data_IF_049610285891
#
_entry.id   IF_049610285891
#
_cell.length_a   1.000
_cell.length_b   1.000
_cell.length_c   1.000
_cell.angle_alpha   90.00
_cell.angle_beta   90.00
_cell.angle_gamma   90.00
#
_symmetry.space_group_name_H-M   'P 1'
#
loop_
_entity.id
_entity.type
_entity.pdbx_description
1 polymer ?
#
# COMPACT_ATOMS: atom_id res chain seq x y z
N UNK A 1 1.86 -0.86 9.16
CA UNK A 1 2.57 -0.68 7.34
C UNK A 1 2.87 0.84 7.41
N UNK A 2 2.01 1.40 7.53
CA UNK A 2 1.99 3.05 7.00
C UNK A 2 3.46 3.83 7.65
N UNK A 3 4.03 3.29 8.89
CA UNK A 3 4.97 3.83 9.62
C UNK A 3 6.32 3.14 8.81
N UNK A 4 5.88 2.40 7.92
CA UNK A 4 7.43 1.19 7.15
C UNK A 4 7.17 1.41 5.97
N UNK A 5 6.16 2.09 5.53
CA UNK A 5 6.15 2.00 3.46
C UNK A 5 6.35 3.87 3.55
N UNK A 6 6.52 3.91 2.19
CA UNK A 6 6.49 5.59 1.88
C UNK A 6 7.50 6.11 2.25
N UNK A 7 7.51 7.45 3.13
CA UNK A 7 9.17 8.31 3.47
C UNK A 7 9.81 7.59 3.87
N UNK A 8 9.91 6.97 5.42
CA UNK A 8 10.53 6.29 5.83
C UNK A 8 11.12 5.25 5.70
N UNK A 9 10.93 4.21 5.07
CA UNK A 9 11.92 3.24 4.16
C UNK A 9 12.87 3.92 2.74
N UNK A 10 12.28 4.95 2.58
CA UNK A 10 12.73 5.29 1.34
C UNK A 10 14.37 6.33 2.07
N UNK A 11 14.00 7.54 3.14
CA UNK A 11 14.61 7.89 4.11
C UNK A 11 15.99 6.56 4.46
N UNK A 12 15.38 5.75 4.80
CA UNK A 12 16.48 4.43 5.39
C UNK A 12 17.10 3.86 4.51
N UNK A 13 16.82 3.62 3.69
CA UNK A 13 17.55 2.82 2.31
C UNK A 13 18.88 3.96 1.74
N UNK A 14 18.70 5.35 1.78
CA UNK A 14 19.60 6.33 1.22
C UNK A 14 20.36 6.42 2.71
N UNK A 15 20.22 6.46 3.94
CA UNK A 15 20.73 6.50 4.69
C UNK A 15 21.90 5.28 4.69
N UNK A 16 21.78 4.30 4.34
CA UNK A 16 22.30 2.34 4.34
C UNK A 16 23.46 2.90 2.77
N UNK A 17 23.24 4.46 1.68
CA UNK A 17 23.62 4.47 0.89
C UNK A 17 23.66 4.21 -0.54
N UNK A 18 22.63 4.13 -0.09
CA UNK A 18 21.39 3.64 -1.85
C UNK A 18 21.44 4.40 -3.10
N UNK A 19 21.70 4.41 -3.97
CA UNK A 19 21.52 4.90 -5.47
C UNK A 19 20.32 5.81 -6.05
N UNK A 20 20.31 6.09 -6.85
CA UNK A 20 19.13 6.76 -7.45
C UNK A 20 18.67 5.47 -7.87
N UNK A 21 18.84 4.48 -8.58
CA UNK A 21 18.83 3.31 -9.17
C UNK A 21 17.54 2.52 -8.10
N UNK A 22 18.38 2.46 -7.04
CA UNK A 22 17.93 1.39 -5.76
C UNK A 22 16.46 1.84 -5.44
N UNK A 23 16.42 3.64 -5.14
CA UNK A 23 15.48 4.53 -4.37
C UNK A 23 14.09 4.02 -5.30
N UNK A 24 14.70 4.04 -6.78
CA UNK A 24 13.83 4.25 -8.46
C UNK A 24 12.82 2.83 -7.92
N UNK A 25 13.83 1.57 -7.68
CA UNK A 25 13.56 -0.16 -7.21
C UNK A 25 12.16 0.32 -6.15
N UNK A 26 12.36 0.86 -4.89
CA UNK A 26 11.75 1.20 -3.83
C UNK A 26 10.81 1.25 -4.36
N UNK A 27 10.28 2.44 -5.56
CA UNK A 27 9.32 3.04 -5.66
C UNK A 27 8.68 2.60 -6.60
N UNK A 28 8.99 2.07 -7.31
CA UNK A 28 8.67 0.97 -8.74
C UNK A 28 7.77 0.13 -7.51
N UNK A 29 8.33 -0.53 -6.86
CA UNK A 29 7.56 -2.19 -6.03
C UNK A 29 6.43 -2.00 -5.51
N UNK A 30 6.53 -0.42 -4.61
CA UNK A 30 4.97 0.08 -4.51
C UNK A 30 3.67 -0.18 -5.06
N UNK A 31 4.08 0.25 -6.61
CA UNK A 31 2.71 0.21 -7.83
C UNK A 31 3.00 -1.03 -8.49
N UNK A 32 4.21 -0.77 -9.52
CA UNK A 32 4.49 -2.03 -10.10
C UNK A 32 4.39 -3.41 -10.31
N UNK A 33 4.72 -3.78 -8.71
CA UNK A 33 4.01 -5.32 -8.20
C UNK A 33 2.72 -5.55 -8.45
N UNK A 34 1.98 -4.50 -8.49
CA UNK A 34 0.12 -4.65 -8.50
C UNK A 34 0.22 -5.69 -9.90
N UNK A 35 0.82 -5.48 -10.66
CA UNK A 35 0.08 -6.53 -11.77
C UNK A 35 0.22 -8.00 -11.28
N UNK A 36 1.09 -8.17 -10.15
CA UNK A 36 0.56 -9.55 -9.84
C UNK A 36 -0.83 -9.93 -9.15
N UNK A 37 -1.32 -9.06 -8.62
CA UNK A 37 -2.59 -9.16 -8.37
C UNK A 37 -3.67 -9.76 -9.66
N UNK A 38 -3.54 -9.66 -10.90
CA UNK A 38 -4.13 -10.70 -11.71
C UNK A 38 -4.07 -11.93 -11.72
N UNK A 39 -2.58 -12.16 -11.39
CA UNK A 39 -2.48 -13.94 -11.09
C UNK A 39 -3.15 -14.27 -9.72
N UNK A 40 -3.12 -13.03 -8.91
CA UNK A 40 -3.57 -13.74 -7.82
C UNK A 40 -4.48 -13.82 -7.70
N UNK A 41 -5.80 -13.50 -8.53
CA UNK A 41 -7.10 -13.22 -8.07
C UNK A 41 -7.56 -14.91 -8.90
N UNK A 42 -7.19 -15.54 -9.35
CA UNK A 42 -7.13 -17.31 -9.56
C UNK A 42 -6.50 -18.00 -8.40
N UNK A 43 -5.46 -17.65 -8.36
CA UNK A 43 -5.52 -18.20 -6.89
C UNK A 43 -6.43 -18.09 -5.92
N UNK A 44 -6.95 -16.69 -5.42
CA UNK A 44 -7.74 -16.47 -4.34
C UNK A 44 -8.72 -17.22 -4.45
N UNK A 45 -9.19 -17.63 -5.76
CA UNK A 45 -10.30 -18.40 -6.33
C UNK A 45 -10.24 -19.80 -5.77
N UNK A 46 -9.23 -20.10 -5.81
CA UNK A 46 -8.87 -21.62 -5.67
C UNK A 46 -8.66 -21.81 -3.99
N UNK A 47 -7.64 -21.30 -3.73
CA UNK A 47 -6.96 -21.07 -2.18
C UNK A 47 -8.15 -20.48 -1.16
N UNK A 48 -8.97 -19.83 -1.37
CA UNK A 48 -10.26 -19.05 -0.85
C UNK A 48 -9.81 -17.69 -0.38
N UNK A 49 -10.37 -16.49 -0.70
CA UNK A 49 -9.87 -15.45 0.34
C UNK A 49 -9.86 -14.90 1.29
N UNK A 50 -10.43 -15.91 2.20
CA UNK A 50 -9.99 -15.36 3.48
C UNK A 50 -8.95 -15.98 3.46
N UNK A 51 -8.32 -17.03 3.91
CA UNK A 51 -7.02 -17.99 3.77
C UNK A 51 -6.11 -16.71 3.21
N UNK A 52 -6.01 -16.33 1.58
CA UNK A 52 -5.17 -15.91 1.05
C UNK A 52 -5.09 -14.28 1.89
N UNK A 53 -5.92 -13.74 1.79
CA UNK A 53 -5.78 -12.67 3.22
C UNK A 53 -4.97 -12.39 4.36
N UNK A 54 -5.01 -13.51 4.95
CA UNK A 54 -4.66 -13.59 6.34
C UNK A 54 -2.80 -14.15 6.46
N UNK A 55 -2.80 -14.85 5.31
CA UNK A 55 -1.68 -15.64 5.28
C UNK A 55 -0.87 -14.11 4.16
N UNK A 56 -1.08 -13.30 3.28
CA UNK A 56 -0.11 -12.42 3.01
C UNK A 56 -0.41 -10.82 3.61
N UNK A 57 -1.22 -11.15 4.60
CA UNK A 57 -1.13 -9.90 6.51
C UNK A 57 -0.05 -10.59 7.11
N UNK A 58 -0.27 -11.70 7.04
CA UNK A 58 0.62 -12.84 8.15
C UNK A 58 2.14 -12.43 7.95
N UNK A 59 2.43 -12.73 6.59
CA UNK A 59 3.84 -12.83 5.89
C UNK A 59 4.45 -11.13 6.01
N UNK A 60 3.60 -10.19 5.40
CA UNK A 60 3.70 -8.87 6.06
C UNK A 60 4.51 -8.58 7.06
N UNK A 61 4.01 -9.28 8.25
CA UNK A 61 4.08 -8.80 9.17
C UNK A 61 5.36 -9.18 9.98
N UNK A 62 5.90 -10.68 9.35
CA UNK A 62 7.29 -11.22 9.39
C UNK A 62 7.98 -10.50 8.73
N UNK A 63 7.78 -10.24 7.33
CA UNK A 63 8.81 -9.74 6.89
C UNK A 63 8.87 -8.27 7.26
N UNK A 64 8.22 -7.40 7.82
CA UNK A 64 8.13 -5.81 8.62
C UNK A 64 8.87 -6.25 9.71
N UNK A 65 8.93 -6.92 10.73
CA UNK A 65 10.15 -7.53 11.83
C UNK A 65 11.12 -7.94 11.38
N UNK A 66 11.59 -8.40 10.37
CA UNK A 66 12.57 -8.73 9.68
C UNK A 66 13.43 -7.17 9.30
N UNK A 67 12.70 -6.33 8.21
CA UNK A 67 13.38 -5.20 7.91
C UNK A 67 13.69 -4.38 9.49
N UNK A 68 12.96 -4.21 10.02
CA UNK A 68 12.66 -3.67 11.78
C UNK A 68 14.19 -4.19 12.23
N UNK A 69 14.19 -5.53 12.66
CA UNK A 69 15.20 -6.17 12.77
C UNK A 69 16.67 -5.92 12.13
N UNK A 70 16.44 -5.79 10.73
CA UNK A 70 17.83 -5.47 9.81
C UNK A 70 18.14 -3.92 9.79
N UNK A 71 17.41 -3.41 10.10
CA UNK A 71 17.55 -2.06 10.50
C UNK A 71 18.27 -1.74 11.87
N UNK A 72 18.46 -2.74 12.81
CA UNK A 72 18.76 -2.16 13.88
C UNK A 72 20.58 -2.94 13.86
N UNK A 73 20.35 -3.91 13.05
CA UNK A 73 21.95 -4.95 12.99
C UNK A 73 22.24 -3.59 11.74
N UNK A 74 21.54 -2.85 11.06
CA UNK A 74 22.76 -2.23 9.47
C UNK A 74 23.68 -1.62 9.81
N UNK A 75 24.18 -1.24 11.09
CA UNK A 75 25.39 -0.37 11.76
C UNK A 75 26.90 -1.62 11.25
N UNK A 76 26.31 -2.62 11.60
CA UNK A 76 27.40 -3.74 11.44
C UNK A 76 27.06 -4.38 10.20
N UNK A 77 27.13 -4.25 8.97
CA UNK A 77 26.44 -4.58 7.51
C UNK A 77 27.15 -3.81 6.75
N UNK A 78 28.10 -4.76 5.46
CA UNK A 78 28.40 -3.95 4.59
C UNK A 78 27.30 -2.68 3.75
N UNK A 79 27.09 -1.66 3.86
CA UNK A 79 26.02 -0.85 3.56
C UNK A 79 25.24 -1.22 1.82
N UNK A 80 26.02 -1.86 0.89
CA UNK A 80 25.62 -2.44 -0.09
C UNK A 80 24.57 -3.50 -0.05
N UNK A 81 25.67 -4.25 0.86
CA UNK A 81 24.36 -5.89 1.31
C UNK A 81 23.62 -5.08 1.85
N UNK A 82 23.33 -4.06 2.65
CA UNK A 82 21.76 -4.13 4.12
C UNK A 82 20.79 -3.48 2.91
N UNK A 83 21.46 -2.76 1.85
CA UNK A 83 20.41 -2.24 0.63
C UNK A 83 19.88 -3.12 0.14
N UNK A 84 20.67 -4.68 -0.45
CA UNK A 84 20.04 -5.03 -1.12
C UNK A 84 19.29 -6.58 -0.57
N UNK A 85 19.37 -6.53 0.72
CA UNK A 85 18.72 -7.06 1.67
C UNK A 85 17.43 -6.26 1.49
N UNK A 86 17.33 -5.34 2.50
CA UNK A 86 15.85 -4.14 2.18
C UNK A 86 15.08 -4.47 0.93
N UNK A 87 16.07 -4.03 -0.15
CA UNK A 87 14.83 -4.15 -1.45
C UNK A 87 14.99 -5.68 -1.91
N UNK A 88 15.64 -6.57 -1.52
CA UNK A 88 14.55 -7.88 -1.48
C UNK A 88 13.14 -8.17 -0.14
N UNK A 89 13.47 -7.81 0.70
CA UNK A 89 12.57 -7.92 1.75
C UNK A 89 11.44 -7.13 1.18
N UNK A 90 11.73 -5.49 0.25
CA UNK A 90 10.58 -5.14 0.07
C UNK A 90 9.73 -5.30 -1.04
N UNK A 91 10.77 -6.14 -2.11
CA UNK A 91 9.57 -7.13 -3.46
C UNK A 91 8.82 -8.60 -2.62
N UNK A 92 9.63 -8.66 -1.73
CA UNK A 92 8.73 -9.85 -1.14
C UNK A 92 7.36 -9.35 -0.30
N UNK A 93 7.35 -8.36 0.32
CA UNK A 93 6.54 -7.69 1.20
C UNK A 93 5.53 -6.97 -0.10
N UNK A 94 5.84 -6.44 -0.90
CA UNK A 94 4.74 -5.78 -1.68
C UNK A 94 4.27 -7.06 -2.68
N UNK A 95 4.90 -7.89 -3.10
CA UNK A 95 4.11 -9.24 -3.13
C UNK A 95 3.26 -9.78 -2.82
N UNK A 96 3.59 -10.36 -1.32
CA UNK A 96 2.43 -10.17 -0.54
C UNK A 96 1.06 -9.48 -0.07
N UNK A 97 1.72 -8.44 -0.14
CA UNK A 97 0.59 -7.12 0.06
C UNK A 97 -0.43 -7.53 -1.35
N UNK A 98 -0.07 -7.68 -2.63
CA UNK A 98 -0.90 -7.96 -3.92
C UNK A 98 -1.96 -8.84 -3.91
N UNK A 99 -1.20 -9.88 -3.23
CA UNK A 99 -2.38 -11.29 -2.54
C UNK A 99 -3.11 -11.21 -1.93
N UNK A 100 -3.06 -10.51 -0.82
CA UNK A 100 -3.80 -10.22 0.59
C UNK A 100 -4.78 -8.71 -0.43
N UNK A 101 -4.36 -7.86 -0.63
CA UNK A 101 -5.33 -7.00 -1.49
C UNK A 101 -6.62 -7.38 -2.49
N UNK A 102 -6.12 -8.23 -3.59
CA UNK A 102 -6.66 -8.84 -4.42
C UNK A 102 -7.83 -9.97 -3.63
N UNK A 103 -8.01 -10.49 -2.99
CA UNK A 103 -8.81 -11.21 -1.92
C UNK A 103 -9.38 -10.36 -0.73
N UNK A 104 -9.20 -9.00 -0.55
CA UNK A 104 -9.23 -8.61 1.05
C UNK A 104 -11.31 -8.19 0.10
N UNK A 105 -11.26 -7.24 -1.42
CA UNK A 105 -12.64 -7.09 -1.81
C UNK A 105 -13.53 -7.92 -1.94
N UNK A 106 -13.50 -9.24 -2.32
CA UNK A 106 -14.35 -10.22 -2.68
C UNK A 106 -14.43 -10.64 -0.93
N UNK A 107 -13.43 -10.77 -0.51
CA UNK A 107 -13.74 -11.43 1.43
C UNK A 107 -15.00 -10.34 1.86
N UNK A 108 -14.62 -9.09 2.51
CA UNK A 108 -15.98 -7.67 2.73
C UNK A 108 -17.34 -8.15 1.85
N UNK A 109 -17.34 -8.53 0.55
CA UNK A 109 -18.22 -8.03 -0.18
C UNK A 109 -19.39 -9.31 0.34
N UNK A 110 -18.82 -10.40 0.38
CA UNK A 110 -19.32 -11.59 1.68
C UNK A 110 -20.00 -11.43 3.06
N UNK A 111 -19.15 -10.49 3.39
CA UNK A 111 -19.60 -10.29 4.97
C UNK A 111 -20.60 -8.87 5.09
N UNK A 112 -20.69 -8.15 4.10
CA UNK A 112 -20.82 -6.70 4.55
C UNK A 112 -22.21 -6.77 3.12
N UNK A 113 -23.51 -6.47 4.04
CA UNK A 113 -24.66 -6.31 3.06
C UNK A 113 -24.46 -4.97 2.21
N UNK A 114 -24.99 -5.04 0.77
CA UNK A 114 -25.10 -4.13 -0.93
C UNK A 114 -25.47 -2.80 -0.11
N UNK A 115 -26.24 -2.57 0.97
CA UNK A 115 -27.24 -1.30 1.38
C UNK A 115 -26.05 -0.62 2.10
N UNK A 116 -24.72 -1.21 2.79
CA UNK A 116 -24.30 -0.50 3.78
C UNK A 116 -22.50 -0.61 3.16
N UNK A 117 -22.86 -0.83 2.33
CA UNK A 117 -21.24 -1.32 1.72
C UNK A 117 -20.63 -0.14 1.50
N UNK A 118 -20.95 1.58 0.93
CA UNK A 118 -20.89 2.77 0.89
C UNK A 118 -20.45 3.51 2.28
N UNK A 119 -20.87 3.25 3.21
CA UNK A 119 -21.01 3.89 4.32
C UNK A 119 -19.58 3.11 5.05
N UNK A 120 -19.57 1.78 4.83
CA UNK A 120 -18.48 1.11 5.02
C UNK A 120 -17.00 2.05 5.21
N UNK A 121 -17.23 1.58 3.36
CA UNK A 121 -16.12 2.20 2.54
C UNK A 121 -15.40 3.45 2.85
N UNK A 122 -16.74 4.33 2.88
CA UNK A 122 -16.07 5.49 3.15
C UNK A 122 -15.56 5.91 4.66
N UNK A 123 -16.59 5.31 5.69
CA UNK A 123 -15.71 5.24 7.39
C UNK A 123 -14.74 4.88 7.68
N UNK A 124 -13.95 3.88 6.89
CA UNK A 124 -12.86 3.15 6.36
C UNK A 124 -11.49 3.96 5.75
N UNK A 125 -12.44 4.57 5.06
CA UNK A 125 -11.83 5.43 4.00
C UNK A 125 -11.13 6.92 4.88
N UNK A 126 -12.30 7.39 5.57
CA UNK A 126 -11.74 8.20 6.81
C UNK A 126 -10.67 8.08 7.55
N UNK A 127 -11.11 6.76 7.85
CA UNK A 127 -10.28 6.42 9.70
C UNK A 127 -8.47 5.87 8.94
N UNK A 128 -8.40 5.62 7.53
CA UNK A 128 -6.87 5.27 6.70
C UNK A 128 -6.73 6.67 6.48
N UNK A 129 -7.46 7.39 5.85
CA UNK A 129 -6.48 9.21 6.51
C UNK A 129 -5.85 9.79 7.38
N UNK A 130 -6.92 9.79 8.23
CA UNK A 130 -7.24 10.60 9.97
C UNK A 130 -5.57 9.41 10.34
N UNK A 131 -5.76 7.61 10.30
CA UNK A 131 -4.60 7.46 11.28
C UNK A 131 -3.08 7.50 9.79
N UNK A 132 -3.20 8.15 9.00
CA UNK A 132 -2.29 8.40 7.71
C UNK A 132 -1.93 9.57 8.54
N UNK A 133 -2.48 10.55 8.72
CA UNK A 133 -2.11 12.16 9.32
C UNK A 133 -1.36 11.73 10.84
N UNK A 134 -1.62 10.86 11.52
CA UNK A 134 -1.18 10.53 12.79
C UNK A 134 0.26 9.92 12.61
N UNK A 135 0.08 8.71 11.69
CA UNK A 135 1.62 8.34 11.31
C UNK A 135 2.61 9.18 10.63
N UNK A 136 2.27 10.23 9.95
CA UNK A 136 3.00 11.00 9.50
C UNK A 136 4.37 12.06 10.72
N UNK A 137 2.95 12.67 11.82
CA UNK A 137 3.59 12.96 13.28
C UNK A 137 4.30 12.18 14.02
N UNK A 138 3.92 11.26 13.87
CA UNK A 138 4.87 9.81 14.92
C UNK A 138 5.72 9.90 13.83
N UNK A 139 6.46 9.75 12.34
CA UNK A 139 7.15 9.58 12.07
C UNK A 139 8.07 11.01 11.86
N UNK A 140 8.00 12.14 11.69
CA UNK A 140 8.45 13.12 12.54
C UNK A 140 8.75 13.60 13.56
N UNK A 141 8.13 13.27 14.28
CA UNK A 141 8.79 13.10 15.74
C UNK A 141 9.85 11.87 16.23
N UNK A 142 9.72 10.75 15.65
CA UNK A 142 10.50 9.87 15.70
C UNK A 142 11.94 9.96 15.26
N UNK A 143 11.61 10.48 14.21
CA UNK A 143 13.45 10.10 13.57
C UNK A 143 14.28 11.60 13.46
N UNK A 144 13.16 12.96 13.93
CA UNK A 144 13.62 14.34 14.16
C UNK A 144 14.57 14.59 12.99
N UNK A 145 15.33 15.21 13.53
CA UNK A 145 16.21 16.06 12.56
C UNK A 145 17.58 15.33 11.80
N UNK A 146 18.24 14.65 12.58
CA UNK A 146 19.24 13.43 12.55
C UNK A 146 18.70 12.32 12.86
N UNK A 147 18.55 11.12 11.99
CA UNK A 147 17.51 9.80 12.17
C UNK A 147 19.03 8.98 12.15
N UNK A 148 18.95 8.27 12.87
CA UNK A 148 20.28 6.97 12.96
C UNK A 148 19.29 5.56 12.98
N UNK A 149 20.23 4.90 12.86
CA UNK A 149 19.60 3.25 12.33
C UNK A 149 18.67 2.92 13.61
N UNK A 150 18.60 3.50 14.50
CA UNK A 150 17.95 2.83 15.70
C UNK A 150 16.67 3.43 16.18
N UNK A 151 16.57 4.58 15.43
CA UNK A 151 14.72 5.40 15.18
C UNK A 151 14.23 4.94 13.98
N UNK A 152 14.95 4.51 13.02
CA UNK A 152 14.43 3.48 12.22
C UNK A 152 13.60 1.93 12.08
N UNK A 153 14.76 1.27 13.12
CA UNK A 153 14.55 0.47 13.67
C UNK A 153 12.99 0.33 14.42
N UNK A 154 13.55 1.19 15.70
CA UNK A 154 11.96 1.85 16.47
C UNK A 154 10.47 1.47 15.54
N UNK A 155 10.78 2.51 14.75
CA UNK A 155 9.66 2.85 13.96
C UNK A 155 8.92 1.84 12.82
N UNK A 156 10.05 0.80 12.38
CA UNK A 156 9.56 -0.33 11.67
C UNK A 156 9.03 -0.80 12.81
N UNK A 157 9.89 -1.39 14.23
CA UNK A 157 9.10 -1.91 15.18
C UNK A 157 7.25 -1.88 15.56
N UNK A 158 7.37 -0.34 15.53
CA UNK A 158 5.92 -0.24 15.82
C UNK A 158 5.17 -0.47 14.85
N UNK A 159 5.52 -0.39 13.39
CA UNK A 159 4.84 -1.12 12.06
C UNK A 159 4.66 -2.00 12.11
N UNK A 160 5.21 -3.35 12.71
CA UNK A 160 5.26 -4.47 12.82
C UNK A 160 4.18 -4.78 13.47
N UNK A 161 4.58 -4.21 15.23
CA UNK A 161 3.82 -4.84 15.69
C UNK A 161 1.98 -4.46 15.61
N UNK A 162 2.06 -3.11 14.87
CA UNK A 162 0.12 -2.56 14.63
C UNK A 162 0.21 -4.07 13.45
N UNK A 163 0.96 -4.35 12.57
CA UNK A 163 0.66 -5.52 11.68
C UNK A 163 0.15 -6.70 12.16
N UNK A 164 0.91 -7.29 12.95
CA UNK A 164 0.43 -8.37 14.13
C UNK A 164 -0.50 -8.15 15.26
N UNK A 165 -1.03 -7.04 15.31
CA UNK A 165 -2.03 -7.17 15.69
C UNK A 165 -3.38 -6.91 15.14
N UNK A 166 -3.18 -6.03 13.78
CA UNK A 166 -3.70 -6.18 12.33
C UNK A 166 -4.44 -7.74 12.16
N UNK A 167 -3.22 -8.38 12.23
CA UNK A 167 -3.39 -9.93 11.85
C UNK A 167 -4.51 -11.12 12.74
N UNK A 168 -4.11 -10.74 13.72
CA UNK A 168 -4.90 -11.31 15.12
C UNK A 168 -6.49 -10.95 14.91
N UNK A 169 -6.43 -9.62 14.69
CA UNK A 169 -7.81 -9.20 14.33
C UNK A 169 -8.77 -9.62 13.15
N UNK A 170 -8.04 -9.80 12.47
CA UNK A 170 -8.21 -10.38 10.85
C UNK A 170 -8.60 -12.27 11.35
N UNK A 171 -7.94 -12.67 11.76
CA UNK A 171 -8.13 -14.35 11.80
C UNK A 171 -9.14 -14.33 12.75
N UNK A 172 -9.37 -13.65 13.69
CA UNK A 172 -10.98 -13.39 14.94
C UNK A 172 -12.11 -13.05 13.97
N UNK A 173 -12.21 -12.37 12.67
CA UNK A 173 -13.12 -11.99 11.87
C UNK A 173 -13.72 -13.06 11.01
N UNK A 174 -15.30 -13.60 11.58
CA UNK A 174 -15.97 -14.76 11.07
C UNK A 174 -16.19 -14.58 9.74
N UNK A 175 -16.44 -15.21 9.27
CA UNK A 175 -17.16 -15.25 7.50
C UNK A 175 -16.34 -15.27 5.99
N UNK A 176 -16.61 -15.92 4.98
CA UNK A 176 -15.91 -15.59 3.60
C UNK A 176 -15.47 -16.61 3.30
N UNK A 177 -16.15 -17.94 3.90
CA UNK A 177 -16.52 -19.12 3.36
C UNK A 177 -16.77 -19.29 2.53
N UNK A 178 -16.20 -19.80 1.05
CA UNK A 178 -16.66 -19.96 -0.43
C UNK A 178 -18.01 -20.55 -0.09
N UNK A 179 -19.26 -19.52 -0.56
CA UNK A 179 -20.42 -19.57 -0.95
C UNK A 179 -20.35 -20.41 -2.13
N UNK A 180 -20.57 -21.92 -2.45
CA UNK A 180 -20.07 -22.65 -3.56
C UNK A 180 -19.39 -22.44 -4.80
N UNK A 181 -18.66 -23.78 -4.97
CA UNK A 181 -17.93 -24.13 -6.21
C UNK A 181 -18.92 -23.16 -7.37
N UNK A 182 -18.65 -22.01 -7.91
CA UNK A 182 -19.43 -21.93 -9.11
C UNK A 182 -18.43 -22.57 -10.09
N UNK A 183 -18.89 -23.74 -10.79
CA UNK A 183 -17.95 -24.00 -12.03
C UNK A 183 -17.39 -23.24 -12.44
N UNK A 184 -15.91 -23.04 -12.44
CA UNK A 184 -14.20 -22.98 -12.68
C UNK A 184 -14.54 -23.06 -14.36
N UNK A 185 -15.18 -22.27 -15.01
CA UNK A 185 -14.83 -21.68 -16.57
C UNK A 185 -12.85 -22.34 -15.92
N UNK A 186 -12.81 -23.26 -16.55
CA UNK A 186 -10.62 -23.61 -16.68
C UNK A 186 -10.43 -23.21 -18.02
N UNK A 187 -11.11 -22.03 -18.82
CA UNK A 187 -10.50 -21.01 -19.46
C UNK A 187 -8.60 -20.57 -19.19
N UNK A 188 -7.89 -20.94 -20.34
CA UNK A 188 -6.74 -20.57 -19.59
C UNK A 188 -6.46 -19.15 -19.50
N UNK A 189 -5.08 -18.67 -18.95
CA UNK A 189 -5.10 -17.44 -18.43
C UNK A 189 -5.45 -16.45 -19.30
N UNK A 190 -3.97 -16.76 -20.56
CA UNK A 190 -4.50 -15.72 -21.69
C UNK A 190 -5.70 -15.35 -22.64
N UNK A 191 -6.52 -16.65 -22.52
CA UNK A 191 -7.85 -16.99 -22.95
C UNK A 191 -8.94 -15.90 -22.58
N UNK A 192 -8.44 -15.89 -21.23
CA UNK A 192 -9.88 -15.06 -20.15
C UNK A 192 -9.46 -13.70 -20.45
N UNK A 193 -8.01 -13.38 -20.16
CA UNK A 193 -7.68 -12.25 -20.77
C UNK A 193 -7.61 -11.29 -21.95
N UNK A 194 -7.47 -12.38 -22.68
CA UNK A 194 -7.65 -11.84 -24.52
C UNK A 194 -9.33 -11.75 -24.36
N UNK A 195 -10.45 -12.23 -24.26
CA UNK A 195 -11.72 -12.40 -23.94
C UNK A 195 -12.04 -10.62 -23.40
N UNK A 196 -11.70 -10.60 -22.17
CA UNK A 196 -12.13 -9.89 -21.01
C UNK A 196 -11.44 -7.97 -21.86
N UNK A 197 -10.15 -8.00 -22.74
CA UNK A 197 -9.77 -6.97 -23.65
C UNK A 197 -10.61 -6.94 -24.49
N UNK A 198 -10.87 -7.79 -25.22
CA UNK A 198 -12.18 -8.04 -26.34
C UNK A 198 -13.07 -6.92 -26.23
N UNK A 199 -14.01 -6.82 -24.58
CA UNK A 199 -14.89 -6.71 -24.31
C UNK A 199 -14.96 -4.57 -24.01
N UNK A 200 -15.38 -3.69 -25.62
CA UNK A 200 -15.51 -2.90 -25.64
C UNK A 200 -16.06 -1.84 -24.29
N UNK A 201 -16.96 -2.46 -23.48
CA UNK A 201 -17.49 -1.48 -22.36
C UNK A 201 -16.21 -1.64 -21.09
N UNK A 202 -15.34 -3.38 -21.06
CA UNK A 202 -14.22 -2.74 -20.26
C UNK A 202 -13.15 -2.08 -20.75
N UNK A 203 -12.93 -2.34 -21.91
CA UNK A 203 -11.56 -1.32 -22.23
C UNK A 203 -12.16 0.44 -21.62
N UNK A 204 -13.45 0.77 -22.45
CA UNK A 204 -14.07 2.04 -22.08
C UNK A 204 -13.71 2.67 -20.54
N UNK A 205 -14.11 1.41 -20.03
CA UNK A 205 -14.04 1.60 -18.41
C UNK A 205 -12.37 2.21 -18.12
N UNK A 206 -11.76 1.21 -18.61
CA UNK A 206 -9.97 1.23 -18.16
C UNK A 206 -10.01 2.80 -18.68
N UNK A 207 -9.92 2.53 -19.82
CA UNK A 207 -9.36 4.15 -20.79
C UNK A 207 -10.23 5.41 -20.02
N UNK A 208 -11.01 5.35 -19.54
CA UNK A 208 -11.74 6.54 -18.55
C UNK A 208 -11.11 6.51 -17.34
N UNK A 209 -10.92 5.06 -16.36
CA UNK A 209 -10.05 5.27 -15.58
C UNK A 209 -8.81 5.83 -15.14
N UNK A 210 -8.15 5.76 -16.26
CA UNK A 210 -6.86 5.98 -16.60
C UNK A 210 -6.55 7.73 -17.10
N UNK A 211 -7.45 7.88 -17.50
CA UNK A 211 -7.60 9.50 -17.86
C UNK A 211 -7.95 10.26 -16.79
N UNK A 212 -8.82 9.45 -15.83
CA UNK A 212 -8.96 9.89 -14.47
C UNK A 212 -8.41 10.29 -13.47
N UNK A 213 -7.64 9.18 -13.67
CA UNK A 213 -6.50 9.35 -12.30
C UNK A 213 -5.32 10.21 -12.95
N UNK A 214 -5.03 10.17 -14.44
CA UNK A 214 -4.02 10.81 -14.81
C UNK A 214 -4.51 12.69 -14.43
N UNK A 215 -5.67 12.43 -15.11
CA UNK A 215 -6.28 14.16 -14.24
C UNK A 215 -6.10 14.42 -13.46
N UNK A 216 -6.33 13.36 -12.45
CA UNK A 216 -6.63 13.96 -10.87
C UNK A 216 -4.75 14.44 -10.86
N UNK A 217 -3.94 12.91 -10.93
CA UNK A 217 -2.68 13.66 -10.60
C UNK A 217 -2.01 14.90 -11.26
N UNK A 218 -2.19 14.97 -12.11
CA UNK A 218 -1.64 16.23 -13.05
C UNK A 218 -2.26 17.21 -12.29
N UNK A 219 -3.70 17.67 -12.11
CA UNK A 219 -4.10 18.65 -11.03
C UNK A 219 -3.33 18.80 -9.81
N UNK A 220 -3.45 17.68 -8.99
CA UNK A 220 -2.51 17.81 -7.89
C UNK A 220 -1.67 18.44 -7.68
N UNK A 221 -0.54 18.03 -8.88
CA UNK A 221 0.86 18.50 -9.05
C UNK A 221 0.70 20.28 -9.70
N UNK A 222 -0.13 20.40 -10.18
CA UNK A 222 -0.43 21.28 -11.25
C UNK A 222 -0.75 22.31 -10.12
N UNK A 223 -1.66 22.41 -8.97
CA UNK A 223 -2.50 23.11 -8.63
C UNK A 223 -1.50 23.96 -7.42
N UNK A 224 -0.45 23.13 -7.19
CA UNK A 224 1.12 23.19 -5.77
C UNK A 224 1.83 24.39 -6.47
N UNK A 225 2.60 24.19 -8.13
CA UNK A 225 3.25 24.59 -8.65
C UNK A 225 2.23 26.10 -9.07
N UNK A 226 0.79 26.16 -9.64
CA UNK A 226 0.37 27.58 -9.80
C UNK A 226 0.04 28.28 -8.72
N UNK A 227 0.11 27.73 -7.62
CA UNK A 227 -0.29 28.28 -6.21
C UNK A 227 1.50 29.46 -5.49
N UNK A 228 2.29 28.62 -6.11
CA UNK A 228 3.64 29.13 -5.49
C UNK A 228 4.39 29.95 -6.44
N UNK A 229 4.29 29.42 -7.48
CA UNK A 229 4.78 30.41 -8.79
C UNK A 229 4.41 31.40 -9.47
N UNK A 230 3.16 30.99 -9.78
CA UNK A 230 1.75 32.26 -10.45
C UNK A 230 1.22 32.87 -9.48
N UNK A 231 0.72 32.17 -8.25
CA UNK A 231 0.17 33.76 -6.87
C UNK A 231 1.03 33.72 -6.31
N UNK A 232 2.58 33.52 -6.07
CA UNK A 232 3.51 33.79 -5.16
C UNK A 232 3.07 33.55 -3.78
N UNK A 233 2.45 32.45 -3.17
CA UNK A 233 2.17 31.82 -1.99
C UNK A 233 3.44 31.91 -1.20
N UNK A 234 3.07 31.73 -0.40
CA UNK A 234 4.09 31.49 0.88
C UNK A 234 4.46 29.88 0.99
N UNK A 235 5.24 29.31 1.26
CA UNK A 235 4.96 27.56 1.42
C UNK A 235 4.17 27.66 2.12
N UNK A 236 4.14 27.84 3.71
CA UNK A 236 3.33 27.43 4.43
C UNK A 236 1.61 27.79 3.79
N UNK A 237 1.06 28.62 3.55
CA UNK A 237 -0.26 28.69 3.00
C UNK A 237 -0.53 27.82 1.70
N UNK A 238 1.03 27.14 0.49
CA UNK A 238 0.68 26.06 0.07
C UNK A 238 0.03 24.55 0.90
N UNK A 239 1.33 24.67 1.78
CA UNK A 239 1.10 23.53 2.97
C UNK A 239 -0.60 23.27 3.50
N UNK A 240 -0.73 24.43 3.68
CA UNK A 240 -2.46 25.00 5.10
C UNK A 240 -3.67 24.55 3.64
N UNK A 241 -2.97 25.06 2.24
CA UNK A 241 -4.48 24.29 0.72
C UNK A 241 -4.10 22.78 0.83
N UNK A 242 -3.01 22.15 0.75
CA UNK A 242 -3.10 20.64 0.70
C UNK A 242 -3.96 20.05 2.22
N UNK A 243 -3.49 20.48 3.13
CA UNK A 243 -4.64 20.03 4.53
C UNK A 243 -5.60 19.81 4.42
N UNK A 244 -6.34 21.34 3.88
CA UNK A 244 -7.27 21.55 3.79
C UNK A 244 -8.06 20.65 2.61
N UNK A 245 -7.54 20.34 1.56
CA UNK A 245 -7.86 19.35 0.59
C UNK A 245 -8.10 18.02 0.63
N UNK A 246 -6.98 17.39 1.58
CA UNK A 246 -7.24 16.08 2.44
C UNK A 246 -8.14 16.38 3.53
N UNK A 247 -8.38 17.20 4.08
CA UNK A 247 -9.81 17.13 5.52
C UNK A 247 -10.89 17.49 4.62
N UNK A 248 -11.48 17.97 3.41
CA UNK A 248 -12.46 17.90 2.70
C UNK A 248 -12.35 16.57 2.70
N UNK A 249 -11.53 15.75 2.03
CA UNK A 249 -12.10 14.16 1.49
C UNK A 249 -12.04 13.33 2.47
N UNK A 250 -11.84 13.89 3.42
CA UNK A 250 -11.68 12.90 5.03
C UNK A 250 -13.96 13.36 5.08
N UNK A 251 -14.41 14.57 4.87
CA UNK A 251 -16.12 14.95 5.06
C UNK A 251 -16.84 14.39 4.13
N UNK A 252 -16.08 13.88 2.72
CA UNK A 252 -16.89 13.68 1.50
C UNK A 252 -17.35 11.97 1.65
#
# INVERSE_FOLDING_TARGET
>A
WTLLLGTPIILFVKQLGANALQVGLVLAFFRGLMVLQLFGARFAETFGYRRMLILGWFLRGVIACVIAYLALVSPGIAPGTAVTLVLALLFLFNSARCFSLVSWIPWISMIIPKKLRGRFFALRGSIIEAVGIISCFMIALILGADPDSGRFALLFFISAGAAIIGAIFLIRSPGGELKEKKEQLKLPFIYALKKTLEQKTFIRYIFFEVLFWCGWVAFAGFSIVFARDVLAFNADSVVYLVLFRNAGAILS
#
